data_IF_519699391090
#
_entry.id   IF_519699391090
#
_cell.length_a   1.000
_cell.length_b   1.000
_cell.length_c   1.000
_cell.angle_alpha   90.00
_cell.angle_beta   90.00
_cell.angle_gamma   90.00
#
_symmetry.space_group_name_H-M   'P 1'
#
loop_
_entity.id
_entity.type
_entity.pdbx_description
1 polymer ?
#
# COMPACT_ATOMS: atom_id res chain seq x y z
N UNK A 1 -4.21 6.58 -12.23
CA UNK A 1 -4.09 6.07 -10.89
C UNK A 1 -5.29 5.38 -9.64
N UNK A 2 -5.69 5.10 -10.38
CA UNK A 2 -7.28 4.20 -9.33
C UNK A 2 -7.33 3.33 -9.06
N UNK A 3 -6.55 2.38 -9.85
CA UNK A 3 -6.99 0.83 -9.56
C UNK A 3 -5.42 0.24 -8.62
N UNK A 4 -4.76 1.19 -7.99
CA UNK A 4 -3.63 0.65 -7.31
C UNK A 4 -3.22 1.50 -5.96
N UNK A 5 -4.49 2.44 -5.71
CA UNK A 5 -4.30 3.72 -4.20
C UNK A 5 -4.76 2.70 -3.25
N UNK A 6 -3.87 2.40 -2.22
CA UNK A 6 -3.70 2.16 -0.87
C UNK A 6 -5.12 1.52 0.13
N UNK A 7 -5.90 1.54 -0.68
CA UNK A 7 -7.44 1.06 -0.36
C UNK A 7 -7.51 -0.55 0.39
N UNK A 8 -6.85 -1.19 -0.06
CA UNK A 8 -6.59 -2.56 -0.18
C UNK A 8 -5.94 -2.87 1.13
N UNK A 9 -4.41 -1.72 1.73
CA UNK A 9 -3.87 -1.74 2.72
C UNK A 9 -4.47 -1.22 3.78
N UNK A 10 -5.58 -0.34 4.25
CA UNK A 10 -6.28 0.25 4.98
C UNK A 10 -7.22 -1.13 5.80
N UNK A 11 -8.02 -1.71 4.57
CA UNK A 11 -9.14 -2.50 4.94
C UNK A 11 -8.35 -3.50 6.01
N UNK A 12 -6.80 -4.32 5.48
CA UNK A 12 -6.11 -5.06 6.15
C UNK A 12 -5.74 -4.65 7.91
N UNK A 13 -5.14 -3.19 7.57
CA UNK A 13 -4.87 -2.97 9.03
C UNK A 13 -6.46 -2.64 10.24
N UNK A 14 -7.35 -2.01 9.62
CA UNK A 14 -8.67 -2.05 10.78
C UNK A 14 -9.39 -3.60 10.91
N UNK A 15 -8.86 -4.72 10.20
CA UNK A 15 -8.86 -5.91 10.50
C UNK A 15 -8.08 -6.71 11.38
N UNK A 16 -6.90 -6.14 11.22
CA UNK A 16 -6.02 -6.36 12.35
C UNK A 16 -6.50 -5.83 13.70
N UNK A 17 -6.88 -4.23 13.83
CA UNK A 17 -7.23 -3.84 14.87
C UNK A 17 -8.36 -4.83 15.55
N UNK A 18 -9.36 -5.11 14.79
CA UNK A 18 -10.57 -5.55 14.96
C UNK A 18 -10.53 -6.92 16.23
N UNK A 19 -9.25 -7.50 15.89
CA UNK A 19 -9.34 -8.85 16.98
C UNK A 19 -9.15 -8.65 18.08
N UNK A 20 -9.37 -9.10 19.36
CA UNK A 20 -9.89 -9.35 20.55
C UNK A 20 -8.12 -9.75 21.15
N UNK A 21 -7.89 -9.24 22.32
CA UNK A 21 -6.94 -8.75 22.89
C UNK A 21 -6.26 -10.21 23.39
N UNK A 22 -5.24 -10.49 22.95
CA UNK A 22 -4.93 -11.92 23.13
C UNK A 22 -3.22 -11.76 22.68
N UNK A 23 -2.11 -12.95 23.32
CA UNK A 23 -0.81 -12.71 23.42
C UNK A 23 -0.34 -12.89 21.91
N UNK A 24 -1.07 -13.43 20.87
CA UNK A 24 -0.65 -12.77 19.34
C UNK A 24 -1.22 -11.64 18.74
N UNK A 25 -2.54 -11.25 18.99
CA UNK A 25 -2.58 -9.87 18.64
C UNK A 25 -1.27 -8.56 18.22
N UNK A 26 -0.39 -9.05 19.15
CA UNK A 26 0.61 -7.66 18.45
C UNK A 26 1.65 -8.45 17.78
N UNK A 27 1.71 -9.57 17.28
CA UNK A 27 2.86 -10.20 16.39
C UNK A 27 1.98 -10.47 14.98
N UNK A 28 0.25 -10.15 14.95
CA UNK A 28 -0.17 -10.05 13.66
C UNK A 28 -0.41 -8.69 13.19
N UNK A 29 -0.49 -7.97 14.37
CA UNK A 29 -0.88 -6.08 14.01
C UNK A 29 0.57 -6.04 13.40
N UNK A 30 1.95 -6.35 13.97
CA UNK A 30 3.10 -6.40 13.36
C UNK A 30 3.49 -6.70 11.86
N UNK A 31 3.44 -8.12 11.80
CA UNK A 31 3.42 -9.08 10.21
C UNK A 31 2.48 -8.12 9.61
N UNK A 32 1.12 -7.49 9.80
CA UNK A 32 -0.10 -6.82 8.73
C UNK A 32 0.29 -5.07 8.59
N UNK A 33 1.15 -4.66 9.74
CA UNK A 33 1.68 -3.23 9.51
C UNK A 33 3.00 -3.53 8.23
N UNK A 34 3.81 -4.39 8.53
CA UNK A 34 5.00 -4.61 7.62
C UNK A 34 4.36 -4.62 6.17
N UNK A 35 3.62 -5.79 6.17
CA UNK A 35 3.35 -6.26 4.72
C UNK A 35 2.56 -4.57 3.84
N UNK A 36 1.76 -3.99 4.69
CA UNK A 36 1.22 -2.52 4.16
C UNK A 36 2.16 -2.09 3.89
N UNK A 37 3.10 -1.29 4.60
CA UNK A 37 3.77 -0.68 4.96
C UNK A 37 4.84 -1.21 3.13
N UNK A 38 5.34 -2.65 3.45
CA UNK A 38 6.28 -2.92 2.36
C UNK A 38 5.61 -2.53 0.45
N UNK A 39 4.22 -3.07 0.61
CA UNK A 39 2.87 -2.70 -0.61
C UNK A 39 3.36 -1.09 -0.65
N UNK A 40 2.96 -0.13 0.03
CA UNK A 40 3.01 1.01 0.06
C UNK A 40 4.42 1.58 -0.44
N UNK A 41 5.34 1.36 -0.13
CA UNK A 41 6.90 1.64 -0.61
C UNK A 41 7.27 0.89 -1.64
N UNK A 42 7.04 -0.29 -2.30
CA UNK A 42 6.91 -1.00 -3.83
C UNK A 42 5.85 -0.16 -4.74
N UNK A 43 4.71 -0.19 -4.17
CA UNK A 43 3.37 0.59 -5.37
C UNK A 43 4.32 2.09 -5.34
N UNK A 44 5.17 2.87 -4.60
CA UNK A 44 5.25 4.54 -4.54
C UNK A 44 6.19 4.48 -5.42
N UNK A 45 7.32 3.27 -5.54
CA UNK A 45 8.80 3.31 -6.30
C UNK A 45 7.95 2.23 -7.58
N UNK A 46 7.09 1.84 -8.11
CA UNK A 46 6.31 1.49 -9.48
C UNK A 46 5.51 2.16 -9.55
N UNK A 47 4.89 3.37 -8.89
CA UNK A 47 3.68 3.98 -9.74
C UNK A 47 5.03 5.20 -10.17
N UNK A 48 6.25 5.62 -9.76
CA UNK A 48 6.84 6.95 -9.97
C UNK A 48 7.55 6.53 -11.41
N UNK A 49 7.74 4.94 -11.03
CA UNK A 49 8.53 4.28 -12.90
C UNK A 49 7.67 4.37 -13.92
N UNK A 50 6.39 3.92 -13.41
CA UNK A 50 5.14 3.73 -14.41
C UNK A 50 4.90 5.05 -15.17
N UNK A 51 4.57 6.30 -14.12
CA UNK A 51 3.99 7.61 -14.52
C UNK A 51 5.42 8.24 -15.64
N UNK A 52 6.82 8.06 -15.44
CA UNK A 52 7.63 7.84 -15.57
C UNK A 52 8.01 7.07 -17.22
N UNK A 53 7.33 6.48 -17.59
CA UNK A 53 7.13 5.41 -18.69
C UNK A 53 6.11 6.00 -19.91
N UNK A 54 4.91 6.30 -18.34
CA UNK A 54 3.62 6.76 -19.77
C UNK A 54 3.73 8.58 -20.12
N UNK A 55 4.55 8.87 -19.17
CA UNK A 55 4.79 11.02 -19.15
C UNK A 55 5.48 10.77 -20.70
N UNK A 56 5.22 10.41 -21.87
CA UNK A 56 5.96 10.58 -23.08
C UNK A 56 4.52 11.78 -23.89
N UNK A 57 5.06 13.19 -24.06
CA UNK A 57 4.49 14.41 -24.19
C UNK A 57 2.97 14.13 -25.01
N UNK A 58 1.72 15.10 -24.92
CA UNK A 58 1.80 15.99 -26.19
C UNK A 58 1.92 17.48 -26.43
N UNK A 59 3.45 17.31 -27.00
CA UNK A 59 4.04 18.56 -27.29
C UNK A 59 2.96 19.78 -27.35
N UNK A 60 2.71 20.65 -26.57
CA UNK A 60 2.31 22.04 -26.76
C UNK A 60 3.29 22.80 -27.63
N UNK A 61 3.38 22.90 -29.04
CA UNK A 61 4.04 23.73 -29.71
C UNK A 61 3.25 23.83 -30.86
#
# INVERSE_FOLDING_TARGET
IMTWGGLKGGISVALALSLPDSEWKPLILAATYMVVIFSIIVQGLTVARVANRLGREPDLV
#
